data_IF_224419721071
#
_entry.id   IF_224419721071
#
_cell.length_a   1.000
_cell.length_b   1.000
_cell.length_c   1.000
_cell.angle_alpha   90.00
_cell.angle_beta   90.00
_cell.angle_gamma   90.00
#
_symmetry.space_group_name_H-M   'P 1'
#
loop_
_entity.id
_entity.type
_entity.pdbx_description
1 polymer ?
#
# COMPACT_ATOMS: atom_id res chain seq x y z
N UNK A 1 17.52 18.31 -9.78
CA UNK A 1 18.83 16.42 -10.21
C UNK A 1 17.74 15.44 -10.88
N UNK A 2 17.69 15.57 -12.18
CA UNK A 2 17.20 14.39 -12.43
C UNK A 2 17.32 12.66 -12.68
N UNK A 3 16.47 11.86 -12.12
CA UNK A 3 16.72 10.91 -11.21
C UNK A 3 17.16 10.20 -12.55
N UNK A 4 16.46 9.97 -13.53
CA UNK A 4 16.77 9.29 -14.49
C UNK A 4 18.41 9.25 -15.14
N UNK A 5 19.41 9.64 -14.74
CA UNK A 5 20.56 9.84 -14.82
C UNK A 5 21.25 9.69 -14.09
N UNK A 6 21.09 9.14 -12.95
CA UNK A 6 22.15 7.99 -12.05
C UNK A 6 22.10 7.09 -11.73
N UNK A 7 22.17 5.79 -12.33
CA UNK A 7 21.57 4.56 -11.49
C UNK A 7 22.45 3.93 -10.09
N UNK A 8 21.61 3.25 -9.27
CA UNK A 8 21.69 2.87 -8.15
C UNK A 8 23.34 2.42 -7.90
N UNK A 9 23.86 1.78 -9.25
CA UNK A 9 24.99 1.04 -9.04
C UNK A 9 26.16 2.48 -8.88
N UNK A 10 25.98 3.14 -9.16
CA UNK A 10 26.83 4.68 -8.75
C UNK A 10 27.33 4.97 -7.54
N UNK A 11 26.07 4.64 -6.41
CA UNK A 11 26.29 4.77 -5.02
C UNK A 11 28.06 4.13 -4.22
N UNK A 12 28.03 2.98 -5.03
CA UNK A 12 28.81 1.79 -4.10
C UNK A 12 28.27 1.45 -3.37
N UNK A 13 26.78 1.13 -2.41
CA UNK A 13 26.66 0.67 -1.80
C UNK A 13 27.11 -0.59 -0.84
N UNK A 14 27.64 -0.45 0.45
CA UNK A 14 27.94 -1.48 1.18
C UNK A 14 26.77 -2.71 1.59
N UNK A 15 27.28 -4.01 1.83
CA UNK A 15 26.35 -4.58 2.13
C UNK A 15 25.37 -4.16 3.52
N UNK A 16 24.50 -4.27 3.65
CA UNK A 16 23.82 -3.35 5.12
C UNK A 16 23.46 -2.35 5.08
N UNK A 17 24.08 -1.59 4.09
CA UNK A 17 24.05 0.12 4.32
C UNK A 17 22.76 0.26 3.52
N UNK A 18 22.05 1.72 4.50
CA UNK A 18 20.68 2.19 4.81
C UNK A 18 20.68 3.62 4.26
N UNK A 19 19.52 3.48 3.13
CA UNK A 19 19.08 5.12 2.49
C UNK A 19 17.57 5.45 2.83
N UNK A 20 17.34 7.17 3.17
CA UNK A 20 15.87 7.45 3.72
C UNK A 20 15.50 7.87 1.70
N UNK A 21 14.47 7.05 1.67
CA UNK A 21 13.39 7.43 0.34
C UNK A 21 12.43 8.17 0.85
N UNK A 22 11.95 9.53 0.47
CA UNK A 22 11.03 10.19 0.76
C UNK A 22 10.32 10.27 -0.11
N UNK A 23 8.79 9.58 -0.25
CA UNK A 23 7.97 9.58 -1.05
C UNK A 23 6.54 10.95 -0.41
N UNK A 24 5.97 10.95 -1.53
CA UNK A 24 5.26 12.09 -1.41
C UNK A 24 5.42 13.44 -0.11
N UNK A 25 6.07 14.38 -0.92
CA UNK A 25 6.42 15.64 -0.59
C UNK A 25 5.66 16.25 1.08
N UNK A 26 3.88 15.89 0.22
CA UNK A 26 2.82 16.40 1.08
C UNK A 26 3.02 15.61 2.94
N UNK A 27 2.51 14.19 2.49
CA UNK A 27 2.75 13.72 3.79
C UNK A 27 3.64 12.93 4.27
N UNK A 28 4.82 13.06 3.96
CA UNK A 28 5.93 12.88 4.53
C UNK A 28 6.45 11.76 4.71
N UNK A 29 6.04 10.67 3.94
CA UNK A 29 6.04 9.80 4.03
C UNK A 29 7.37 8.60 3.85
N UNK A 30 8.16 8.06 4.62
CA UNK A 30 9.78 7.79 4.57
C UNK A 30 10.18 6.36 4.61
N UNK A 31 10.49 5.71 3.14
CA UNK A 31 11.15 4.68 2.96
C UNK A 31 12.68 3.86 3.45
N UNK A 32 12.90 3.50 4.45
CA UNK A 32 14.23 2.98 4.48
C UNK A 32 14.31 2.11 3.91
N UNK A 33 15.12 2.31 2.56
CA UNK A 33 16.18 1.30 1.40
C UNK A 33 17.57 0.81 2.01
N UNK A 34 17.23 -0.60 1.91
CA UNK A 34 18.69 -1.15 2.55
C UNK A 34 19.24 -2.35 1.45
N UNK A 35 20.50 -1.92 1.24
CA UNK A 35 21.08 -3.52 0.23
C UNK A 35 21.39 -4.21 0.84
N UNK A 36 20.91 -5.40 0.81
CA UNK A 36 21.46 -6.19 2.02
C UNK A 36 22.33 -7.54 1.33
N UNK A 37 22.28 -7.35 -0.09
CA UNK A 37 23.40 -8.47 -0.54
C UNK A 37 23.38 -7.72 -2.62
N UNK A 38 24.48 -8.40 -2.97
CA UNK A 38 24.50 -7.71 -4.50
C UNK A 38 24.15 -9.41 -5.08
N UNK A 39 23.38 -9.77 -6.02
CA UNK A 39 23.82 -11.00 -6.48
C UNK A 39 24.14 -11.17 -8.07
N UNK A 40 24.81 -12.13 -8.73
CA UNK A 40 24.48 -12.08 -10.31
C UNK A 40 22.92 -12.28 -10.63
N UNK A 41 22.63 -11.55 -11.84
CA UNK A 41 21.57 -11.73 -12.65
C UNK A 41 21.75 -13.12 -13.39
N UNK A 42 20.38 -13.68 -12.98
CA UNK A 42 20.19 -14.79 -13.38
C UNK A 42 19.40 -14.68 -14.73
N UNK A 43 19.92 -15.73 -16.14
CA UNK A 43 19.96 -14.95 -17.28
C UNK A 43 18.52 -15.38 -17.60
N UNK A 44 17.42 -16.20 -17.07
CA UNK A 44 16.06 -16.35 -17.64
C UNK A 44 15.09 -15.36 -16.44
N UNK A 45 15.58 -14.96 -16.15
CA UNK A 45 14.44 -13.82 -14.76
C UNK A 45 14.60 -12.64 -15.32
N UNK A 46 12.81 -12.19 -15.03
CA UNK A 46 12.52 -11.12 -15.72
C UNK A 46 12.76 -10.41 -13.67
N UNK A 47 12.90 -8.78 -13.91
CA UNK A 47 13.14 -7.98 -12.82
C UNK A 47 12.21 -6.85 -13.17
N UNK A 48 12.08 -6.12 -12.10
CA UNK A 48 11.96 -6.56 -10.79
C UNK A 48 11.37 -7.58 -10.25
N UNK A 49 11.66 -8.69 -8.95
CA UNK A 49 10.67 -9.22 -8.68
C UNK A 49 10.87 -9.26 -6.87
N UNK A 50 9.31 -9.24 -6.39
CA UNK A 50 8.99 -9.23 -5.07
C UNK A 50 9.51 -10.72 -4.04
N UNK A 51 10.53 -10.25 -3.52
CA UNK A 51 10.97 -11.89 -3.16
C UNK A 51 9.73 -12.17 -1.41
N UNK A 52 9.46 -11.31 -1.14
CA UNK A 52 8.53 -11.21 0.44
C UNK A 52 8.05 -9.32 0.27
N UNK A 53 7.13 -9.41 1.64
CA UNK A 53 6.56 -8.57 1.81
C UNK A 53 5.55 -8.88 3.43
N UNK A 54 5.42 -7.99 4.10
CA UNK A 54 4.27 -8.01 4.65
C UNK A 54 3.24 -6.48 5.15
N UNK A 55 1.69 -6.70 5.61
CA UNK A 55 0.81 -5.95 5.34
C UNK A 55 0.70 -4.93 3.82
N UNK A 56 -0.70 -4.74 3.53
CA UNK A 56 -0.74 -3.78 2.63
C UNK A 56 0.07 -2.09 3.36
N UNK A 57 0.29 -1.58 1.98
CA UNK A 57 0.99 -0.67 2.04
C UNK A 57 -0.61 0.98 2.58
N UNK A 58 0.23 1.56 3.29
CA UNK A 58 -1.10 2.77 3.60
C UNK A 58 -1.59 3.27 2.28
N UNK A 59 -3.26 3.48 2.89
CA UNK A 59 -3.77 3.93 1.49
C UNK A 59 -3.25 5.25 1.29
N UNK A 60 -3.43 5.85 -0.21
CA UNK A 60 -2.88 7.12 -0.60
C UNK A 60 -3.93 8.09 0.00
N UNK A 61 -3.24 9.54 -0.38
CA UNK A 61 -3.85 10.55 0.72
C UNK A 61 -4.44 10.56 1.97
N UNK A 62 -3.80 9.37 3.22
CA UNK A 62 -4.11 9.12 4.10
C UNK A 62 -3.69 10.43 5.41
N UNK A 63 -3.13 11.23 5.27
CA UNK A 63 -2.77 12.22 5.71
C UNK A 63 -0.91 12.29 6.77
N UNK A 64 -0.43 11.39 6.13
CA UNK A 64 1.04 10.87 6.63
C UNK A 64 1.19 10.08 7.30
N UNK A 65 2.56 9.48 8.20
CA UNK A 65 2.59 8.06 9.05
C UNK A 65 1.44 8.26 10.37
N UNK A 66 1.53 9.72 11.10
CA UNK A 66 0.45 9.97 12.19
C UNK A 66 -0.85 9.92 12.16
N UNK A 67 -1.48 10.55 10.86
CA UNK A 67 -2.73 10.34 10.44
C UNK A 67 -2.95 8.94 9.86
N UNK A 68 -2.18 8.37 9.83
CA UNK A 68 -2.50 6.52 9.53
C UNK A 68 -2.47 6.04 10.34
N UNK A 69 -1.63 5.87 11.76
CA UNK A 69 -1.67 5.29 12.67
C UNK A 69 -2.65 5.26 13.34
N UNK A 70 -3.02 6.57 13.74
CA UNK A 70 -4.29 7.35 14.56
C UNK A 70 -5.75 6.79 13.82
N UNK A 71 -5.69 6.93 12.45
CA UNK A 71 -6.82 6.13 11.50
C UNK A 71 -6.80 4.63 11.50
N UNK A 72 -5.61 4.05 11.73
CA UNK A 72 -5.73 2.24 11.56
C UNK A 72 -6.38 1.53 13.45
N UNK A 73 -5.95 2.68 14.24
CA UNK A 73 -6.67 2.51 15.50
C UNK A 73 -8.12 2.60 15.89
N UNK A 74 -8.33 3.65 14.68
CA UNK A 74 -9.76 4.23 15.39
C UNK A 74 -10.66 3.30 14.47
N UNK A 75 -10.55 2.72 13.27
CA UNK A 75 -11.32 2.03 12.38
C UNK A 75 -12.01 0.93 12.98
N UNK A 76 -11.79 -0.16 14.00
CA UNK A 76 -12.34 -1.31 14.32
C UNK A 76 -13.15 -0.29 15.34
N UNK A 77 -13.34 0.71 16.44
CA UNK A 77 -14.15 1.42 16.56
C UNK A 77 -15.62 1.74 15.97
N UNK A 78 -14.78 2.35 14.63
CA UNK A 78 -16.25 2.91 13.50
C UNK A 78 -16.76 1.63 12.81
N UNK A 79 -16.28 0.81 12.92
CA UNK A 79 -16.94 -0.64 12.81
C UNK A 79 -17.99 -1.13 13.11
N UNK A 80 -17.72 -0.89 15.02
CA UNK A 80 -18.87 -0.83 15.96
C UNK A 80 -19.51 -0.15 15.66
N UNK A 81 -19.61 1.12 15.28
CA UNK A 81 -20.84 2.20 15.53
C UNK A 81 -21.75 1.91 14.35
N UNK A 82 -20.81 1.64 13.05
CA UNK A 82 -21.82 1.32 11.85
C UNK A 82 -22.51 0.27 12.19
N UNK A 83 -21.78 -0.97 12.56
CA UNK A 83 -23.14 -2.25 12.82
C UNK A 83 -24.44 -1.99 13.53
N UNK A 84 -23.63 -1.01 15.07
CA UNK A 84 -25.07 -0.92 15.56
C UNK A 84 -26.41 0.24 14.77
N UNK A 85 -25.29 0.87 14.11
CA UNK A 85 -26.63 1.54 12.85
C UNK A 85 -27.27 0.72 12.04
N UNK A 86 -26.24 -0.05 11.19
CA UNK A 86 -27.03 -0.83 10.34
C UNK A 86 -28.16 -1.71 10.85
N UNK A 87 -27.54 -2.57 11.97
CA UNK A 87 -28.87 -2.91 12.41
C UNK A 87 -30.60 -2.30 12.84
N UNK A 88 -29.76 -0.83 13.71
CA UNK A 88 -31.07 -0.14 13.91
C UNK A 88 -31.58 0.21 12.76
N UNK A 89 -31.25 0.74 11.57
CA UNK A 89 -32.00 0.86 10.24
C UNK A 89 -33.19 -0.12 9.95
N UNK A 90 -32.39 -1.67 9.98
CA UNK A 90 -33.13 -2.77 9.69
C UNK A 90 -34.38 -2.45 10.48
N UNK A 91 -34.04 -2.80 11.86
CA UNK A 91 -35.43 -2.61 12.66
C UNK A 91 -36.41 -1.73 12.41
N UNK A 92 -35.88 -0.26 12.01
CA UNK A 92 -36.39 0.80 11.65
C UNK A 92 -37.10 0.40 10.04
N UNK A 93 -36.85 -0.37 9.52
CA UNK A 93 -36.87 -0.47 8.11
C UNK A 93 -36.63 0.82 6.87
N UNK A 94 -35.72 1.41 7.95
CA UNK A 94 -34.79 2.64 7.21
C UNK A 94 -33.71 2.53 6.03
N UNK A 95 -34.31 2.06 4.65
CA UNK A 95 -33.12 1.84 3.75
C UNK A 95 -32.17 2.71 3.24
N UNK A 96 -32.44 4.10 3.15
CA UNK A 96 -31.65 5.27 2.76
C UNK A 96 -30.51 4.96 3.85
N UNK A 97 -30.54 5.43 5.54
CA UNK A 97 -29.95 4.93 6.41
C UNK A 97 -28.81 3.84 6.13
N UNK A 98 -29.81 2.39 5.91
CA UNK A 98 -28.96 1.44 5.52
C UNK A 98 -28.10 1.47 4.57
N UNK A 99 -28.05 2.06 3.13
CA UNK A 99 -27.81 2.40 2.44
C UNK A 99 -26.34 3.21 2.38
N UNK A 100 -26.49 4.18 3.21
CA UNK A 100 -25.17 5.19 3.53
C UNK A 100 -24.28 4.88 4.66
N UNK A 101 -25.11 3.74 5.58
CA UNK A 101 -24.08 3.05 6.23
C UNK A 101 -23.27 1.66 5.44
N UNK A 102 -23.50 0.96 4.87
CA UNK A 102 -22.93 0.15 4.20
C UNK A 102 -21.89 1.12 3.02
N UNK A 103 -21.73 1.98 2.40
CA UNK A 103 -21.40 2.06 1.70
C UNK A 103 -20.33 3.45 2.93
N UNK A 104 -20.54 3.51 3.95
CA UNK A 104 -19.71 3.89 4.94
C UNK A 104 -18.74 2.77 5.78
N UNK A 105 -19.30 1.32 5.20
CA UNK A 105 -18.30 0.87 5.56
C UNK A 105 -17.62 -0.22 4.78
N UNK A 106 -18.03 -0.26 3.53
CA UNK A 106 -16.63 0.13 2.20
C UNK A 106 -15.99 0.42 2.13
N UNK A 107 -16.29 2.37 2.44
CA UNK A 107 -15.18 2.73 2.45
C UNK A 107 -14.00 2.80 3.55
N UNK A 108 -14.20 2.04 4.66
CA UNK A 108 -12.98 1.25 5.69
C UNK A 108 -12.68 0.18 4.69
N UNK A 109 -12.86 -0.19 3.93
CA UNK A 109 -11.96 -1.70 3.45
C UNK A 109 -10.54 -1.87 3.40
N UNK A 110 -10.28 -0.67 3.12
CA UNK A 110 -8.57 -0.65 3.12
C UNK A 110 -7.98 -0.70 4.10
N UNK A 111 -8.91 -0.04 5.01
CA UNK A 111 -8.32 -0.61 6.64
C UNK A 111 -8.42 -1.29 7.19
N UNK A 112 -9.72 -2.46 6.79
CA UNK A 112 -9.62 -3.68 7.70
C UNK A 112 -8.65 -4.58 6.87
N UNK A 113 -7.95 -4.36 5.84
CA UNK A 113 -7.29 -5.55 5.13
C UNK A 113 -5.86 -5.34 5.24
N UNK A 114 -5.51 -4.29 5.95
CA UNK A 114 -3.90 -3.41 6.38
C UNK A 114 -2.80 -4.49 6.38
N UNK A 115 -3.41 -5.72 7.61
CA UNK A 115 -2.55 -6.97 7.17
C UNK A 115 -2.52 -7.96 6.31
N UNK A 116 -3.39 -7.62 5.02
CA UNK A 116 -2.48 -8.42 4.04
C UNK A 116 -1.81 -7.85 3.25
N UNK A 117 -1.11 -9.13 2.73
CA UNK A 117 -0.10 -8.86 1.64
C UNK A 117 -0.15 -9.80 0.42
N UNK A 118 -0.66 -9.54 -0.73
CA UNK A 118 -0.26 -10.77 -1.60
C UNK A 118 0.46 -10.60 -2.67
N UNK A 119 1.37 -11.13 -2.70
CA UNK A 119 3.24 -11.24 -3.67
C UNK A 119 2.81 -11.82 -5.13
N UNK A 120 1.66 -12.29 -4.97
CA UNK A 120 1.62 -12.90 -6.80
C UNK A 120 0.79 -11.58 -7.25
N UNK A 121 0.02 -11.07 -6.35
CA UNK A 121 -0.81 -9.44 -7.47
C UNK A 121 0.10 -9.11 -7.84
N UNK A 122 1.32 -8.03 -6.77
CA UNK A 122 2.17 -7.69 -6.59
C UNK A 122 3.22 -7.74 -7.71
N UNK A 123 3.69 -9.63 -7.52
CA UNK A 123 4.43 -9.86 -8.88
C UNK A 123 3.92 -9.78 -10.50
N UNK A 124 2.55 -9.83 -10.66
CA UNK A 124 1.82 -9.80 -11.62
C UNK A 124 1.89 -8.22 -12.61
N UNK A 125 2.08 -7.36 -11.67
CA UNK A 125 2.18 -5.62 -12.11
C UNK A 125 3.73 -5.49 -12.00
N UNK A 126 4.55 -6.71 -11.36
CA UNK A 126 6.25 -5.94 -11.86
C UNK A 126 6.29 -6.66 -13.20
N UNK A 127 5.87 -7.80 -13.41
CA UNK A 127 6.06 -8.41 -14.62
C UNK A 127 5.56 -7.47 -16.05
N UNK A 128 3.98 -6.91 -15.57
CA UNK A 128 3.43 -5.85 -16.46
C UNK A 128 4.58 -4.68 -16.74
N UNK A 129 5.15 -4.31 -15.53
CA UNK A 129 6.14 -2.87 -15.47
C UNK A 129 7.12 -3.16 -16.81
N UNK A 130 7.87 -4.57 -16.30
CA UNK A 130 8.94 -4.82 -17.01
C UNK A 130 8.62 -5.07 -18.56
N UNK A 131 7.23 -5.21 -18.49
CA UNK A 131 6.96 -5.52 -20.22
C UNK A 131 6.80 -4.35 -20.91
N UNK A 132 6.97 -3.26 -20.09
CA UNK A 132 6.56 -1.77 -20.36
C UNK A 132 5.10 -1.33 -20.82
N UNK A 133 4.09 -2.48 -20.14
CA UNK A 133 2.63 -2.58 -20.19
C UNK A 133 1.69 -1.83 -19.05
N UNK A 134 1.58 -0.81 -19.33
CA UNK A 134 0.88 0.41 -18.92
C UNK A 134 -0.38 0.02 -17.44
N UNK A 135 -0.96 -1.14 -18.25
CA UNK A 135 -1.87 -1.63 -17.43
C UNK A 135 -1.13 -2.35 -15.61
N UNK A 136 0.18 -1.68 -15.81
CA UNK A 136 1.03 -2.32 -14.52
C UNK A 136 0.08 -1.10 -13.32
N UNK A 137 -0.14 0.22 -14.04
CA UNK A 137 -0.81 1.59 -12.60
C UNK A 137 -1.77 1.13 -12.71
N UNK A 138 -2.74 0.27 -13.41
CA UNK A 138 -4.09 0.30 -13.16
C UNK A 138 -4.00 0.54 -11.23
N UNK A 139 -5.22 0.87 -10.84
CA UNK A 139 -5.49 0.99 -9.29
C UNK A 139 -6.42 -0.46 -9.47
N UNK A 140 -6.13 -0.75 -7.79
CA UNK A 140 -6.00 -2.45 -7.18
C UNK A 140 -7.99 -2.94 -7.46
#
# INVERSE_FOLDING_TARGET
HDARTVPLADFQFRSNERFLYEYDFGDGWQHVVRVERRLTVEPRRTYPVCVGGQRAAPPEDCGGPWAFLKRRDAVPGQIREHWERIVASIDAGDRDVLRDELEAVESLRAWLTLDRFDRRKVNYRLKLYAAGDERWRAEP
#
